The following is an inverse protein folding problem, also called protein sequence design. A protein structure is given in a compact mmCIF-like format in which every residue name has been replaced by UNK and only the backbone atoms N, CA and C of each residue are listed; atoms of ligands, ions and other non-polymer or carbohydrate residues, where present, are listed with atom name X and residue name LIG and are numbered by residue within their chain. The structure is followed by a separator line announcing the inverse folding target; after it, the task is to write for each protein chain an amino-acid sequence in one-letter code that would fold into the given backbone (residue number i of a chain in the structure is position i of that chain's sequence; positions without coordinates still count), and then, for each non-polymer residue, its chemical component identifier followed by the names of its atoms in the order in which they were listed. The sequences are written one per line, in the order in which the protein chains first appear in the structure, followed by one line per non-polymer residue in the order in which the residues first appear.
data_IF_580754689995
#
_entry.id   IF_580754689995
#
_cell.length_a   1.000
_cell.length_b   1.000
_cell.length_c   1.000
_cell.angle_alpha   90.00
_cell.angle_beta   90.00
_cell.angle_gamma   90.00
#
_symmetry.space_group_name_H-M   'P 1'
#
loop_
_entity.id
_entity.type
_entity.pdbx_description
1 polymer ?
#
# COMPACT_ATOMS: atom_id res chain seq x y z
N UNK A 1 5.25 -9.64 -5.63
CA UNK A 1 4.20 -8.57 -6.34
C UNK A 1 3.54 -7.89 -5.94
N UNK A 2 3.44 -6.79 -6.30
CA UNK A 2 2.66 -5.23 -5.68
C UNK A 2 1.23 -5.09 -6.47
N UNK A 3 0.11 -5.10 -6.12
CA UNK A 3 -0.91 -5.10 -6.55
C UNK A 3 -1.16 -4.14 -7.36
N UNK A 4 -0.42 -4.29 -8.70
CA UNK A 4 -1.53 -2.89 -9.57
C UNK A 4 -2.56 -3.03 -9.92
N UNK A 5 -3.44 -2.32 -9.37
CA UNK A 5 -4.96 -2.32 -9.10
C UNK A 5 -5.46 -1.55 -10.16
N UNK A 6 -6.63 -1.89 -10.50
CA UNK A 6 -7.35 -0.86 -11.76
C UNK A 6 -8.03 0.36 -11.17
N UNK A 7 -8.16 1.48 -11.44
CA UNK A 7 -8.66 2.62 -10.56
C UNK A 7 -10.30 3.09 -10.91
N UNK A 8 -10.71 2.37 -10.01
CA UNK A 8 -12.64 2.54 -10.25
C UNK A 8 -12.60 3.83 -10.17
N UNK A 9 -13.87 3.83 -10.40
CA UNK A 9 -14.77 5.48 -10.02
C UNK A 9 -14.79 5.66 -8.49
N UNK A 10 -15.31 4.30 -7.44
CA UNK A 10 -15.06 4.58 -5.88
C UNK A 10 -14.13 4.60 -5.41
N UNK A 11 -12.31 4.54 -6.03
CA UNK A 11 -11.87 4.63 -5.84
C UNK A 11 -10.75 5.81 -6.09
N UNK A 12 -11.23 6.50 -7.28
CA UNK A 12 -10.76 7.81 -7.75
C UNK A 12 -10.54 9.10 -7.30
N UNK A 13 -9.26 9.22 -7.01
CA UNK A 13 -9.01 10.75 -6.36
C UNK A 13 -8.60 10.52 -4.16
N UNK A 14 -9.10 9.23 -4.16
CA UNK A 14 -9.25 8.78 -2.82
C UNK A 14 -7.54 8.63 -1.95
N UNK A 15 -6.23 8.00 -3.12
CA UNK A 15 -5.49 7.69 -2.65
C UNK A 15 -4.30 8.46 -3.25
N UNK A 16 -3.14 8.48 -2.51
CA UNK A 16 -1.81 8.30 -3.50
C UNK A 16 -0.86 7.50 -3.88
N UNK A 17 -0.38 7.84 -5.03
CA UNK A 17 0.12 6.81 -5.81
C UNK A 17 0.86 5.64 -5.00
N UNK A 18 1.85 5.89 -3.90
CA UNK A 18 2.64 5.29 -2.91
C UNK A 18 1.36 4.17 -2.01
N UNK A 19 -0.05 4.56 -1.52
CA UNK A 19 -0.47 4.46 -1.00
C UNK A 19 -1.37 3.21 -1.52
N UNK A 20 -1.66 3.14 -2.77
CA UNK A 20 -1.98 2.38 -3.80
C UNK A 20 -0.87 0.91 -4.16
N UNK A 21 0.25 1.03 -3.95
CA UNK A 21 1.43 -0.14 -4.13
C UNK A 21 2.01 0.29 -5.56
N UNK A 22 1.73 0.94 -5.95
CA UNK A 22 2.55 1.59 -7.28
C UNK A 22 3.74 1.93 -6.99
N UNK A 23 4.56 1.24 -7.45
CA UNK A 23 6.26 1.71 -7.39
C UNK A 23 6.59 3.25 -8.13
N UNK A 24 6.64 4.07 -7.72
CA UNK A 24 6.55 5.16 -8.29
C UNK A 24 8.01 5.40 -9.25
N UNK A 25 9.23 4.59 -9.50
CA UNK A 25 10.16 4.57 -10.16
C UNK A 25 9.58 4.20 -11.71
N UNK A 26 8.61 3.39 -11.75
CA UNK A 26 7.80 2.72 -12.64
C UNK A 26 6.73 3.57 -13.59
N UNK A 27 6.28 4.76 -12.84
CA UNK A 27 4.96 5.37 -13.50
C UNK A 27 5.46 6.79 -13.26
N UNK A 28 6.00 7.08 -12.89
CA UNK A 28 6.48 9.06 -12.54
C UNK A 28 7.85 9.00 -12.80
N UNK A 29 8.20 9.61 -14.32
CA UNK A 29 9.40 10.52 -14.38
C UNK A 29 9.72 11.69 -13.51
N UNK A 30 10.80 11.85 -12.65
CA UNK A 30 10.94 12.89 -12.09
C UNK A 30 11.69 14.20 -12.80
N UNK A 31 12.87 13.64 -13.85
CA UNK A 31 13.01 14.51 -15.01
C UNK A 31 12.68 14.94 -16.21
N UNK A 32 11.11 14.76 -16.22
CA UNK A 32 10.41 15.38 -17.32
C UNK A 32 9.92 16.62 -17.02
N UNK A 33 9.02 17.25 -17.75
CA UNK A 33 8.53 18.93 -17.45
C UNK A 33 7.09 18.44 -17.01
N UNK A 34 6.59 19.91 -16.42
CA UNK A 34 5.75 19.80 -15.69
C UNK A 34 4.26 19.06 -15.77
N UNK A 35 4.41 18.03 -14.42
CA UNK A 35 2.21 18.30 -15.05
C UNK A 35 1.64 17.81 -13.47
N UNK A 36 0.29 18.35 -13.69
CA UNK A 36 -0.66 18.26 -12.55
C UNK A 36 -0.12 17.48 -11.20
N UNK A 37 0.19 17.44 -10.22
CA UNK A 37 0.08 17.08 -8.84
C UNK A 37 1.74 16.91 -8.37
N UNK A 38 2.51 17.28 -9.12
CA UNK A 38 3.71 16.82 -9.47
C UNK A 38 4.64 17.01 -8.17
N UNK A 39 4.73 18.17 -7.76
CA UNK A 39 4.92 18.65 -6.21
C UNK A 39 4.59 17.98 -4.88
N UNK A 40 3.80 17.39 -5.09
CA UNK A 40 3.07 16.12 -3.89
C UNK A 40 3.82 15.22 -4.43
N UNK A 41 3.80 14.39 -5.25
CA UNK A 41 4.49 13.22 -5.70
C UNK A 41 6.01 13.26 -5.57
N UNK A 42 6.86 14.48 -5.98
CA UNK A 42 8.06 14.61 -5.70
C UNK A 42 8.03 14.67 -4.15
N UNK A 43 7.58 15.30 -3.45
CA UNK A 43 7.80 15.93 -2.33
C UNK A 43 7.53 14.31 -1.44
N UNK A 44 6.44 13.38 -1.82
CA UNK A 44 6.62 12.20 -1.22
C UNK A 44 8.16 10.85 -1.24
N UNK A 45 8.11 10.88 -2.73
CA UNK A 45 9.40 10.57 -2.93
C UNK A 45 10.53 11.11 -2.38
N UNK A 46 10.88 12.51 -2.39
CA UNK A 46 12.30 12.59 -1.27
C UNK A 46 12.19 13.42 -0.20
N UNK A 47 10.91 13.98 0.48
CA UNK A 47 10.99 14.10 1.55
C UNK A 47 10.32 13.46 2.89
N UNK A 48 9.22 11.92 2.30
CA UNK A 48 9.19 11.11 2.94
C UNK A 48 10.12 10.40 3.36
N UNK A 49 10.19 10.57 4.67
CA UNK A 49 10.66 9.45 5.79
C UNK A 49 9.64 8.26 5.32
N UNK A 50 10.09 6.93 5.03
CA UNK A 50 9.02 5.95 4.85
C UNK A 50 8.84 5.25 5.91
N UNK A 51 8.33 5.64 6.82
CA UNK A 51 7.38 5.72 7.73
C UNK A 51 6.62 4.62 7.89
N UNK A 52 5.65 4.22 6.42
CA UNK A 52 5.31 3.00 6.70
C UNK A 52 4.82 2.88 5.10
N UNK A 53 4.98 1.53 4.58
CA UNK A 53 4.86 1.27 3.06
C UNK A 53 3.21 0.26 3.17
N UNK A 54 2.66 0.33 1.77
CA UNK A 54 1.65 -0.79 1.36
C UNK A 54 2.03 -2.28 1.68
N UNK A 55 1.56 -2.91 2.34
CA UNK A 55 1.04 -4.09 2.66
C UNK A 55 -0.29 -4.78 2.29
N UNK A 56 -0.15 -5.96 1.65
CA UNK A 56 -1.33 -6.91 0.95
C UNK A 56 -1.03 -8.36 1.97
N UNK A 57 -2.58 -8.66 2.61
CA UNK A 57 -2.87 -9.85 3.20
C UNK A 57 -3.80 -10.34 2.19
N UNK A 58 -3.74 -11.82 2.50
CA UNK A 58 -4.93 -12.99 2.07
C UNK A 58 -5.21 -13.50 3.30
N UNK A 59 -6.90 -13.27 3.03
CA UNK A 59 -7.68 -13.92 3.79
C UNK A 59 -7.68 -13.46 5.76
N UNK A 60 -7.36 -12.14 5.80
CA UNK A 60 -7.21 -11.95 7.14
C UNK A 60 -8.43 -12.36 7.94
N UNK A 61 -8.50 -12.69 9.33
CA UNK A 61 -9.27 -12.74 10.17
C UNK A 61 -9.61 -11.46 10.72
N UNK A 62 -11.16 -11.44 11.11
CA UNK A 62 -11.58 -9.96 11.70
C UNK A 62 -10.62 -9.80 13.26
N UNK A 63 -10.18 -10.33 13.92
CA UNK A 63 -9.45 -9.57 14.96
C UNK A 63 -7.74 -9.01 14.51
N UNK A 64 -7.54 -9.62 13.41
CA UNK A 64 -6.64 -9.44 12.82
C UNK A 64 -6.36 -8.18 12.11
N UNK A 65 -7.27 -7.75 11.60
CA UNK A 65 -7.66 -6.50 10.94
C UNK A 65 -8.40 -5.38 12.08
N UNK A 66 -8.52 -5.83 13.52
CA UNK A 66 -8.53 -4.67 14.42
C UNK A 66 -7.32 -4.51 14.90
N UNK A 67 -6.38 -5.21 14.80
CA UNK A 67 -5.10 -5.06 15.60
C UNK A 67 -4.51 -4.13 14.42
N UNK A 68 -4.39 -4.47 12.99
CA UNK A 68 -3.80 -3.49 12.20
C UNK A 68 -4.35 -2.32 11.84
N UNK A 69 -6.14 -2.01 11.81
CA UNK A 69 -6.51 -0.72 12.01
C UNK A 69 -5.73 0.35 13.18
N UNK A 70 -5.03 -0.38 14.25
CA UNK A 70 -4.74 0.38 15.13
C UNK A 70 -3.21 0.71 15.03
N UNK A 71 -2.76 -0.14 14.55
CA UNK A 71 -1.37 0.02 13.96
C UNK A 71 -0.46 0.59 12.45
N UNK A 72 -1.47 0.34 11.66
CA UNK A 72 -1.63 1.58 10.54
C UNK A 72 -3.03 1.99 10.11
N UNK A 73 -3.26 2.19 8.78
CA UNK A 73 -4.01 2.71 7.82
C UNK A 73 -4.78 1.53 7.10
N UNK A 74 -5.98 1.20 7.21
CA UNK A 74 -6.73 1.01 5.83
C UNK A 74 -6.77 1.26 4.73
N UNK A 75 -6.99 0.34 3.62
CA UNK A 75 -6.71 1.25 2.63
C UNK A 75 -7.51 1.05 1.31
N UNK A 76 -7.54 -0.36 1.15
CA UNK A 76 -8.92 -1.17 0.88
C UNK A 76 -9.25 -2.82 1.10
N UNK A 77 -10.08 -3.18 0.00
CA UNK A 77 -10.47 -4.82 0.61
C UNK A 77 -10.98 -4.79 -0.88
N UNK A 78 -10.80 -5.88 -1.18
CA UNK A 78 -10.68 -6.44 -2.86
C UNK A 78 -10.97 -7.92 -2.89
N UNK A 79 -11.85 -7.96 -3.61
CA UNK A 79 -12.33 -9.65 -3.92
C UNK A 79 -11.60 -9.92 -5.70
N UNK A 80 -10.50 -10.82 -5.32
CA UNK A 80 -10.46 -11.55 -6.80
C UNK A 80 -10.18 -13.32 -7.33
N UNK A 81 -11.05 -14.18 -7.89
CA UNK A 81 -10.87 -15.08 -7.77
C UNK A 81 -11.98 -15.72 -6.33
N UNK A 82 -12.56 -15.24 -5.66
CA UNK A 82 -13.01 -15.75 -4.83
C UNK A 82 -12.42 -15.76 -3.52
N UNK A 83 -10.79 -15.13 -3.82
CA UNK A 83 -10.51 -14.73 -2.64
C UNK A 83 -10.03 -13.20 -2.17
N UNK A 84 -10.19 -13.22 -1.21
CA UNK A 84 -10.64 -11.79 -0.14
C UNK A 84 -8.69 -11.25 -0.06
N UNK A 85 -8.54 -9.81 -0.45
CA UNK A 85 -7.22 -9.48 -0.22
C UNK A 85 -7.56 -7.79 0.40
N UNK A 86 -6.87 -7.42 1.73
CA UNK A 86 -7.25 -6.31 2.71
C UNK A 86 -5.05 -5.61 2.36
N UNK A 87 -5.44 -4.61 2.25
CA UNK A 87 -4.30 -3.44 1.72
C UNK A 87 -3.95 -2.38 2.80
N UNK A 88 -2.59 -2.31 3.92
CA UNK A 88 -2.85 -1.59 4.97
C UNK A 88 -1.77 -0.84 4.48
N UNK A 89 -1.43 0.37 5.14
CA UNK A 89 -0.40 0.94 5.10
C UNK A 89 0.15 0.70 6.67
N UNK A 90 1.46 0.18 6.53
CA UNK A 90 2.13 -0.74 7.70
C UNK A 90 4.05 0.21 8.12
N UNK A 91 4.16 0.58 9.17
CA UNK A 91 5.50 0.69 9.90
C UNK A 91 6.41 -0.72 9.56
N UNK A 92 7.49 -0.50 9.53
CA UNK A 92 8.57 -1.85 9.02
C UNK A 92 8.99 -2.63 10.30
N UNK A 93 8.30 -2.12 11.36
CA UNK A 93 8.71 -2.61 12.68
C UNK A 93 7.53 -3.23 13.64
N UNK A 94 6.32 -2.96 12.81
CA UNK A 94 4.36 -3.62 13.02
C UNK A 94 4.81 -5.04 13.18
N UNK A 95 4.53 -5.85 14.74
CA UNK A 95 5.21 -6.84 14.87
C UNK A 95 3.81 -7.79 14.00
N UNK A 96 2.95 -7.70 13.70
CA UNK A 96 2.49 -8.33 12.92
C UNK A 96 2.37 -8.85 11.50
N UNK A 97 3.72 -7.81 11.20
CA UNK A 97 4.32 -8.36 9.56
C UNK A 97 5.20 -9.55 9.56
N UNK A 98 5.26 -9.61 11.40
CA UNK A 98 6.80 -11.27 11.53
C UNK A 98 5.46 -12.30 11.77
N UNK A 99 4.31 -12.01 12.00
CA UNK A 99 2.92 -13.52 12.26
C UNK A 99 3.16 -14.58 11.37
N UNK A 100 3.74 -15.22 11.21
CA UNK A 100 3.82 -16.45 10.39
C UNK A 100 2.06 -16.89 9.68
N UNK A 101 1.09 -16.63 10.78
CA UNK A 101 -0.39 -16.73 11.00
C UNK A 101 -0.67 -16.26 9.95
N UNK A 102 -0.53 -15.01 9.34
CA UNK A 102 -0.81 -14.49 8.11
C UNK A 102 -0.48 -14.41 7.06
N UNK A 103 -1.09 -14.49 5.96
CA UNK A 103 -0.58 -14.20 4.76
C UNK A 103 -0.21 -13.66 3.87
N UNK A 104 0.80 -12.86 4.61
CA UNK A 104 1.26 -11.72 3.17
C UNK A 104 1.57 -12.40 2.06
N UNK A 105 1.01 -11.39 1.28
CA UNK A 105 1.33 -11.73 -0.20
C UNK A 105 2.07 -10.80 -0.56
N UNK A 106 1.67 -9.46 -0.41
CA UNK A 106 2.64 -8.15 -1.25
C UNK A 106 3.07 -7.38 -0.34
N UNK A 107 4.51 -6.75 -0.07
CA UNK A 107 4.94 -5.12 0.08
C UNK A 107 5.97 -4.89 -0.64
N UNK A 108 5.64 -3.38 -0.25
CA UNK A 108 6.69 -2.56 -0.57
C UNK A 108 8.07 -2.37 -0.02
N UNK A 109 8.23 -3.35 1.14
CA UNK A 109 8.90 -3.50 2.04
C UNK A 109 9.87 -4.44 1.38
N UNK A 110 11.23 -4.02 0.98
CA UNK A 110 12.45 -5.26 0.14
C UNK A 110 12.68 -5.64 0.94
N UNK A 111 12.86 -7.58 0.80
CA UNK A 111 12.97 -8.49 1.83
C UNK A 111 12.13 -8.52 2.80
N UNK A 112 11.31 -9.68 2.70
CA UNK A 112 11.14 -10.80 3.23
C UNK A 112 12.06 -11.93 3.77
#
# INVERSE_FOLDING_TARGET
MNFDIDITEEISGKFRVNELGFSLDNYVSFDKGCFRGQEIIARINYLSKAITKPVVFESLPEDYIQKLNHDGKFIFKTIVNDVVYHQFMLKQDSILLKDTAINQVASLWENL
#
